data_IF_031338685898
#
_entry.id   IF_031338685898
#
_cell.length_a   1.000
_cell.length_b   1.000
_cell.length_c   1.000
_cell.angle_alpha   90.00
_cell.angle_beta   90.00
_cell.angle_gamma   90.00
#
_symmetry.space_group_name_H-M   'P 1'
#
loop_
_entity.id
_entity.type
_entity.pdbx_description
1 polymer ?
#
# COMPACT_ATOMS: atom_id res chain seq x y z
N UNK A 1 -11.36 -5.57 -7.02
CA UNK A 1 -12.53 -5.32 -6.05
C UNK A 1 -13.31 -3.87 -5.55
N UNK A 2 -12.78 -2.32 -5.70
CA UNK A 2 -13.94 -1.83 -5.62
C UNK A 2 -14.77 -1.64 -6.83
N UNK A 3 -14.17 -2.33 -7.53
CA UNK A 3 -15.15 -1.95 -9.14
C UNK A 3 -16.83 -2.83 -8.97
N UNK A 4 -16.45 -4.28 -8.20
CA UNK A 4 -17.48 -5.37 -8.00
C UNK A 4 -17.19 -6.15 -9.42
N UNK A 5 -16.19 -6.16 -9.71
CA UNK A 5 -15.74 -7.27 -10.93
C UNK A 5 -15.24 -8.26 -10.58
N UNK A 6 -15.05 -8.64 -9.02
CA UNK A 6 -14.88 -10.25 -8.56
C UNK A 6 -15.34 -10.34 -7.52
N UNK A 7 -16.01 -10.91 -7.10
CA UNK A 7 -16.91 -11.75 -6.68
C UNK A 7 -16.48 -12.57 -5.19
N UNK A 8 -17.30 -11.99 -4.26
CA UNK A 8 -16.88 -13.53 -3.27
C UNK A 8 -16.88 -14.70 -3.37
N UNK A 9 -17.95 -15.18 -4.20
CA UNK A 9 -18.59 -16.67 -4.48
C UNK A 9 -16.66 -16.90 -5.95
N UNK A 10 -16.22 -16.41 -6.62
CA UNK A 10 -15.46 -16.42 -7.19
C UNK A 10 -14.04 -17.05 -6.32
N UNK A 11 -13.53 -17.07 -4.99
CA UNK A 11 -12.53 -17.35 -4.14
C UNK A 11 -12.71 -18.59 -3.92
N UNK A 12 -11.32 -19.27 -4.16
CA UNK A 12 -11.01 -20.62 -3.39
C UNK A 12 -11.15 -20.31 -1.90
N UNK A 13 -11.03 -22.18 -1.00
CA UNK A 13 -10.78 -21.80 0.48
C UNK A 13 -9.90 -21.48 1.24
N UNK A 14 -10.17 -20.17 1.41
CA UNK A 14 -8.90 -19.33 2.44
C UNK A 14 -8.40 -18.14 1.12
N UNK A 15 -8.48 -17.99 0.17
CA UNK A 15 -8.13 -17.23 -0.53
C UNK A 15 -8.81 -15.71 -0.34
N UNK A 16 -7.76 -14.62 -0.22
CA UNK A 16 -8.96 -13.08 -0.71
C UNK A 16 -9.43 -13.13 -1.50
N UNK A 17 -10.28 -11.60 -2.11
CA UNK A 17 -10.34 -10.97 -3.19
C UNK A 17 -9.15 -11.12 -3.97
N UNK A 18 -8.22 -10.18 -3.15
CA UNK A 18 -6.36 -10.10 -3.76
C UNK A 18 -6.43 -11.26 -4.72
N UNK A 19 -6.05 -12.40 -3.53
CA UNK A 19 -5.75 -13.78 -4.62
C UNK A 19 -6.43 -13.95 -5.48
N UNK A 20 -7.82 -13.93 -5.48
CA UNK A 20 -8.17 -14.05 -6.88
C UNK A 20 -8.38 -13.23 -7.63
N UNK A 21 -8.11 -11.95 -7.55
CA UNK A 21 -7.72 -11.07 -8.34
C UNK A 21 -6.21 -11.51 -9.23
N UNK A 22 -5.06 -11.40 -8.24
CA UNK A 22 -3.80 -12.16 -8.62
C UNK A 22 -3.94 -13.54 -9.66
N UNK A 23 -4.58 -14.79 -9.09
CA UNK A 23 -4.88 -15.57 -10.02
C UNK A 23 -5.66 -15.47 -11.32
N UNK A 24 -6.88 -15.22 -11.46
CA UNK A 24 -7.63 -14.22 -13.04
C UNK A 24 -6.16 -13.51 -13.69
N UNK A 25 -5.56 -12.91 -12.90
CA UNK A 25 -4.12 -12.11 -13.90
C UNK A 25 -3.49 -12.90 -14.60
N UNK A 26 -3.13 -14.02 -13.52
CA UNK A 26 -1.99 -14.91 -14.27
C UNK A 26 -2.79 -15.80 -15.38
N UNK A 27 -4.14 -16.05 -15.08
CA UNK A 27 -4.94 -17.12 -16.14
C UNK A 27 -4.84 -15.79 -17.35
N UNK A 28 -5.40 -14.49 -17.86
CA UNK A 28 -5.45 -13.91 -18.53
C UNK A 28 -3.88 -13.67 -19.38
N UNK A 29 -2.61 -13.56 -18.38
CA UNK A 29 -1.21 -13.54 -18.85
C UNK A 29 -0.98 -15.02 -19.57
N UNK A 30 -1.44 -16.11 -19.21
CA UNK A 30 -1.13 -17.04 -19.20
C UNK A 30 -1.88 -17.69 -20.92
N UNK A 31 -3.09 -16.82 -21.05
CA UNK A 31 -3.37 -17.07 -22.19
C UNK A 31 -3.70 -15.95 -23.07
N UNK A 32 -1.89 -15.24 -22.80
CA UNK A 32 -1.66 -14.51 -23.83
C UNK A 32 -2.74 -13.04 -24.16
N UNK A 33 -3.12 -12.72 -23.46
CA UNK A 33 -4.12 -11.78 -23.50
C UNK A 33 -3.88 -9.98 -22.71
N UNK A 34 -3.14 -10.73 -21.70
CA UNK A 34 -2.45 -9.52 -21.11
C UNK A 34 -0.84 -10.04 -20.76
N UNK A 35 0.16 -8.78 -21.05
CA UNK A 35 1.51 -8.82 -20.35
C UNK A 35 1.71 -8.42 -19.26
N UNK A 36 2.11 -9.19 -18.25
CA UNK A 36 2.59 -8.95 -16.65
C UNK A 36 3.70 -8.23 -16.62
N UNK A 37 4.42 -7.38 -16.35
CA UNK A 37 5.60 -7.35 -15.70
C UNK A 37 6.06 -7.69 -14.47
N UNK A 38 6.28 -8.71 -13.74
CA UNK A 38 6.62 -9.21 -12.60
C UNK A 38 7.91 -8.15 -12.16
N UNK A 39 8.00 -7.55 -11.07
CA UNK A 39 9.37 -7.39 -10.35
C UNK A 39 9.29 -8.05 -8.78
N UNK A 40 10.71 -9.23 -9.34
CA UNK A 40 10.78 -10.23 -8.23
C UNK A 40 11.51 -9.17 -6.92
N UNK A 41 12.04 -8.01 -7.58
CA UNK A 41 12.93 -6.97 -6.12
C UNK A 41 11.71 -6.13 -5.39
N UNK A 42 11.09 -6.15 -6.13
CA UNK A 42 9.57 -4.76 -5.76
C UNK A 42 8.90 -5.69 -4.51
N UNK A 43 9.02 -4.92 -3.20
CA UNK A 43 8.77 -5.53 -1.92
C UNK A 43 7.43 -5.25 -1.72
N UNK A 44 6.70 -4.66 -2.80
CA UNK A 44 4.86 -4.02 -2.12
C UNK A 44 3.98 -4.69 -3.13
N UNK A 45 4.50 -4.76 -4.65
CA UNK A 45 3.65 -5.77 -5.56
C UNK A 45 4.77 -7.04 -6.54
N UNK A 46 3.78 -7.60 -6.60
CA UNK A 46 4.78 -9.05 -7.09
C UNK A 46 4.61 -8.32 -8.60
N UNK A 47 3.26 -7.31 -9.00
CA UNK A 47 3.12 -6.81 -10.42
C UNK A 47 3.54 -5.29 -10.37
N UNK A 48 4.52 -4.95 -11.30
CA UNK A 48 5.09 -4.15 -11.85
C UNK A 48 4.12 -3.26 -12.24
N UNK A 49 3.37 -4.01 -13.53
CA UNK A 49 2.78 -3.70 -14.38
C UNK A 49 2.06 -4.67 -15.06
N UNK A 50 0.04 -4.51 -15.78
CA UNK A 50 -0.57 -5.21 -16.95
C UNK A 50 -0.35 -4.12 -18.01
N UNK A 51 -0.61 -4.73 -19.01
CA UNK A 51 -1.11 -4.19 -20.51
C UNK A 51 -1.73 -4.96 -20.89
N UNK A 52 -2.83 -5.05 -21.64
CA UNK A 52 -3.34 -5.59 -23.13
C UNK A 52 -2.38 -5.35 -24.11
N UNK A 53 -2.31 -6.97 -25.05
CA UNK A 53 -1.65 -7.07 -26.05
C UNK A 53 -2.22 -6.03 -27.25
N UNK A 54 -1.58 -5.50 -27.93
CA UNK A 54 -2.20 -4.54 -29.10
C UNK A 54 -3.43 -4.76 -29.56
N UNK A 55 -3.10 -6.14 -30.23
CA UNK A 55 -4.59 -6.47 -30.81
C UNK A 55 -5.84 -6.28 -29.57
N UNK A 56 -5.54 -7.36 -28.84
CA UNK A 56 -6.33 -7.61 -27.24
C UNK A 56 -7.37 -5.92 -27.34
N UNK A 57 -6.44 -5.25 -26.82
CA UNK A 57 -6.56 -3.30 -26.74
C UNK A 57 -7.42 -3.09 -28.10
N UNK A 58 -6.83 -3.14 -28.90
CA UNK A 58 -7.82 -2.76 -30.23
C UNK A 58 -9.23 -2.96 -30.68
N UNK A 59 -9.31 -4.51 -29.86
CA UNK A 59 -10.27 -5.61 -30.34
C UNK A 59 -11.34 -5.03 -29.12
N UNK A 60 -11.04 -5.20 -27.68
CA UNK A 60 -11.70 -4.30 -26.16
C UNK A 60 -12.41 -2.86 -27.01
N UNK A 61 -11.48 -1.84 -27.38
CA UNK A 61 -12.09 -0.69 -27.46
C UNK A 61 -12.96 -0.88 -28.61
N UNK A 62 -12.85 -1.46 -29.20
CA UNK A 62 -14.27 -1.75 -30.57
C UNK A 62 -15.11 -1.98 -30.31
N UNK A 63 -14.73 -3.05 -28.76
CA UNK A 63 -16.24 -3.62 -28.64
C UNK A 63 -17.05 -2.74 -27.72
N UNK A 64 -15.97 -1.55 -26.75
CA UNK A 64 -16.35 -1.25 -25.55
C UNK A 64 -17.03 0.09 -26.20
N UNK A 65 -16.70 0.90 -27.00
CA UNK A 65 -17.44 1.96 -27.48
C UNK A 65 -18.46 1.24 -28.07
N UNK A 66 -19.10 0.41 -28.82
CA UNK A 66 -20.66 -0.22 -28.91
C UNK A 66 -20.95 -0.92 -26.91
N UNK A 67 -20.46 -1.09 -26.66
CA UNK A 67 -21.22 -1.09 -24.91
C UNK A 67 -20.83 -0.44 -24.04
N UNK A 68 -20.71 1.30 -24.37
CA UNK A 68 -20.27 2.34 -23.38
C UNK A 68 -19.36 1.93 -22.36
N UNK A 69 -18.28 1.30 -22.08
CA UNK A 69 -18.11 0.76 -21.05
C UNK A 69 -17.18 1.30 -20.08
N UNK A 70 -16.19 1.78 -21.33
CA UNK A 70 -15.11 2.99 -20.32
C UNK A 70 -14.45 4.07 -21.96
N UNK A 71 -15.04 5.21 -20.79
CA UNK A 71 -14.22 6.42 -21.98
C UNK A 71 -12.76 7.09 -21.57
N UNK A 72 -12.30 6.80 -22.80
CA UNK A 72 -10.79 7.36 -22.10
C UNK A 72 -10.53 8.77 -23.27
N UNK A 73 -10.31 9.96 -22.09
CA UNK A 73 -10.37 11.27 -22.90
C UNK A 73 -8.58 11.51 -22.74
N UNK A 74 -8.08 11.64 -24.10
CA UNK A 74 -6.61 12.67 -23.98
C UNK A 74 -7.46 13.87 -24.64
N UNK A 75 -7.30 14.88 -23.54
CA UNK A 75 -7.42 16.41 -23.70
C UNK A 75 -5.96 16.94 -23.95
N UNK A 76 -5.71 17.14 -25.00
CA UNK A 76 -4.95 18.03 -25.66
C UNK A 76 -5.26 19.30 -25.87
N UNK A 77 -4.72 20.43 -25.88
CA UNK A 77 -4.82 21.80 -26.14
C UNK A 77 -5.31 22.00 -27.57
N UNK A 78 -6.59 22.94 -27.31
CA UNK A 78 -7.20 23.51 -28.06
C UNK A 78 -8.55 22.18 -29.16
N UNK A 79 -9.35 21.37 -28.45
CA UNK A 79 -10.72 20.46 -28.79
C UNK A 79 -11.66 20.87 -28.54
N UNK A 80 -12.65 21.35 -28.34
CA UNK A 80 -13.91 21.84 -27.83
C UNK A 80 -14.78 20.63 -28.68
N UNK A 81 -14.88 19.28 -27.83
CA UNK A 81 -15.91 18.57 -28.02
C UNK A 81 -16.40 18.08 -26.53
N UNK A 82 -17.23 19.10 -26.44
CA UNK A 82 -18.71 18.47 -25.20
C UNK A 82 -19.28 17.09 -25.67
N UNK A 83 -18.66 16.02 -25.63
CA UNK A 83 -19.48 14.55 -25.65
C UNK A 83 -19.78 14.93 -23.97
N UNK A 84 -20.93 14.58 -23.53
CA UNK A 84 -21.29 14.35 -22.58
C UNK A 84 -21.26 12.58 -22.00
N UNK A 85 -19.99 12.82 -21.37
CA UNK A 85 -19.85 11.51 -21.21
C UNK A 85 -20.61 10.51 -20.74
N UNK A 86 -21.19 9.01 -21.47
CA UNK A 86 -22.32 8.44 -21.12
C UNK A 86 -22.25 7.04 -20.28
N UNK A 87 -20.61 6.73 -19.86
CA UNK A 87 -20.24 5.80 -19.60
C UNK A 87 -20.06 5.78 -18.09
N UNK A 88 -20.06 4.42 -17.35
CA UNK A 88 -19.94 4.71 -15.93
C UNK A 88 -18.38 4.49 -15.49
N UNK A 89 -17.44 4.13 -16.44
CA UNK A 89 -16.20 4.41 -16.31
C UNK A 89 -15.64 5.29 -16.74
N UNK A 90 -14.49 6.52 -16.40
CA UNK A 90 -13.87 7.46 -17.04
C UNK A 90 -12.72 7.87 -16.41
N UNK A 91 -11.41 7.12 -17.83
CA UNK A 91 -10.18 7.77 -17.38
C UNK A 91 -9.79 9.16 -18.19
N UNK A 92 -9.46 10.05 -17.52
CA UNK A 92 -8.83 10.79 -17.98
C UNK A 92 -7.24 11.30 -18.28
N UNK A 93 -6.86 11.52 -19.05
CA UNK A 93 -5.32 11.97 -19.37
C UNK A 93 -5.13 13.07 -19.50
N UNK A 94 -4.72 14.11 -18.68
CA UNK A 94 -5.00 15.47 -18.59
C UNK A 94 -2.58 15.52 -18.87
N UNK A 95 -2.73 16.36 -19.58
CA UNK A 95 -1.30 16.56 -20.27
C UNK A 95 -0.99 18.09 -19.26
N UNK A 96 -2.30 18.63 -19.42
CA UNK A 96 -1.82 20.61 -18.82
C UNK A 96 -2.62 20.81 -18.32
N UNK A 97 -3.22 21.88 -17.32
CA UNK A 97 -4.04 22.54 -17.02
C UNK A 97 -3.52 23.82 -17.21
N UNK A 98 -3.99 24.81 -18.51
CA UNK A 98 -3.88 26.03 -18.29
C UNK A 98 -4.94 26.74 -17.26
N UNK A 99 -4.87 27.61 -17.02
CA UNK A 99 -5.51 28.51 -15.83
C UNK A 99 -6.99 28.99 -16.81
N UNK A 100 -7.30 28.70 -17.77
CA UNK A 100 -8.09 29.18 -18.80
C UNK A 100 -8.86 27.80 -19.58
N UNK A 101 -10.79 27.79 -19.37
CA UNK A 101 -10.88 26.54 -19.57
C UNK A 101 -11.70 25.80 -18.79
N UNK A 102 -12.74 25.90 -18.02
CA UNK A 102 -13.24 25.27 -17.37
C UNK A 102 -14.03 24.31 -17.92
N UNK A 103 -13.32 23.08 -17.92
CA UNK A 103 -13.21 21.38 -17.92
C UNK A 103 -14.46 21.21 -17.38
N UNK A 104 -15.74 21.25 -17.61
CA UNK A 104 -16.80 20.71 -17.12
C UNK A 104 -17.11 18.99 -16.56
N UNK A 105 -16.06 18.57 -16.36
CA UNK A 105 -15.95 17.16 -16.26
C UNK A 105 -16.98 16.94 -14.66
N UNK A 106 -17.93 16.78 -15.38
CA UNK A 106 -19.27 16.90 -14.40
C UNK A 106 -21.10 16.66 -14.79
N UNK A 107 -20.65 17.13 -15.75
CA UNK A 107 -22.62 16.59 -16.55
C UNK A 107 -22.96 14.73 -16.37
N UNK A 108 -22.18 13.88 -16.32
CA UNK A 108 -22.56 12.86 -16.11
C UNK A 108 -22.08 12.40 -14.49
N UNK A 109 -23.47 12.39 -13.34
CA UNK A 109 -23.35 12.10 -11.87
C UNK A 109 -23.36 10.47 -11.79
N UNK A 110 -23.37 9.92 -12.95
CA UNK A 110 -23.85 8.13 -12.73
C UNK A 110 -22.16 7.69 -12.88
N UNK A 111 -21.41 8.04 -12.86
CA UNK A 111 -19.81 7.34 -13.32
C UNK A 111 -19.20 6.97 -11.51
N UNK A 112 -18.60 5.57 -11.56
CA UNK A 112 -18.26 4.71 -10.87
C UNK A 112 -16.86 4.31 -10.78
N UNK A 113 -16.12 4.99 -12.11
CA UNK A 113 -15.09 4.87 -11.69
C UNK A 113 -14.19 5.69 -12.35
N UNK A 114 -13.52 6.77 -11.99
CA UNK A 114 -12.76 8.21 -12.46
C UNK A 114 -11.08 8.37 -11.91
N UNK A 115 -10.50 7.88 -13.16
CA UNK A 115 -9.04 7.83 -13.45
C UNK A 115 -8.36 8.91 -13.88
N UNK A 116 -7.53 10.15 -13.37
CA UNK A 116 -7.08 10.71 -13.90
C UNK A 116 -5.63 10.22 -13.52
N UNK A 117 -4.88 9.90 -14.58
CA UNK A 117 -3.25 9.25 -15.30
C UNK A 117 -2.41 10.01 -16.46
N UNK A 118 -1.80 11.48 -15.64
CA UNK A 118 -0.69 12.36 -16.43
C UNK A 118 0.01 11.70 -17.22
N UNK A 119 0.71 11.80 -18.50
CA UNK A 119 1.59 11.70 -19.01
C UNK A 119 3.23 12.53 -18.12
N UNK A 120 2.91 12.98 -17.68
CA UNK A 120 4.08 14.02 -16.64
C UNK A 120 3.62 13.99 -15.26
N UNK A 121 4.28 14.78 -14.12
CA UNK A 121 3.97 15.27 -13.41
C UNK A 121 3.45 16.80 -12.79
N UNK A 122 2.35 17.06 -13.34
CA UNK A 122 2.27 18.57 -13.84
C UNK A 122 1.85 19.03 -12.26
N UNK A 123 2.07 20.44 -12.06
CA UNK A 123 1.07 21.02 -10.86
C UNK A 123 -0.07 21.43 -11.74
N UNK A 124 -0.90 20.86 -10.72
CA UNK A 124 -2.68 20.88 -11.22
C UNK A 124 -3.55 21.62 -10.14
N UNK A 125 -4.19 22.52 -10.08
CA UNK A 125 -5.64 22.38 -9.54
C UNK A 125 -6.91 22.55 -9.82
N UNK A 126 -7.44 21.24 -9.27
CA UNK A 126 -8.49 20.50 -9.96
C UNK A 126 -9.96 20.88 -9.30
N UNK A 127 -9.43 21.68 -8.30
CA UNK A 127 -10.95 22.41 -7.61
C UNK A 127 -11.14 23.50 -8.75
N UNK A 128 -10.45 23.77 -9.57
CA UNK A 128 -10.75 24.63 -11.17
C UNK A 128 -11.85 23.91 -11.80
N UNK A 129 -11.92 22.40 -11.86
CA UNK A 129 -12.04 21.67 -12.70
C UNK A 129 -13.10 20.84 -12.50
N UNK A 130 -13.57 20.72 -11.47
CA UNK A 130 -14.09 18.88 -11.20
C UNK A 130 -14.43 19.44 -9.44
N UNK A 131 -15.69 19.25 -9.27
CA UNK A 131 -16.56 19.46 -7.80
C UNK A 131 -16.64 18.18 -7.96
N UNK A 132 -15.59 16.60 -6.46
CA UNK A 132 -16.19 15.85 -7.01
C UNK A 132 -17.48 15.14 -6.39
N UNK A 133 -18.28 16.38 -5.60
CA UNK A 133 -19.42 16.47 -4.81
C UNK A 133 -20.24 15.50 -5.31
N UNK A 134 -20.34 15.98 -6.64
CA UNK A 134 -21.54 15.76 -7.76
C UNK A 134 -21.51 14.55 -8.17
N UNK A 135 -20.64 13.10 -7.87
CA UNK A 135 -20.57 11.34 -8.18
C UNK A 135 -20.99 10.98 -7.46
N UNK A 136 -22.39 11.46 -6.86
CA UNK A 136 -22.94 9.95 -5.89
C UNK A 136 -22.67 8.97 -6.05
N UNK A 137 -22.40 8.50 -7.17
CA UNK A 137 -21.92 6.90 -7.26
C UNK A 137 -20.68 6.44 -7.43
N UNK A 138 -19.77 7.39 -7.06
CA UNK A 138 -18.40 7.32 -7.14
C UNK A 138 -17.57 5.94 -6.02
N UNK A 139 -17.13 5.23 -6.88
CA UNK A 139 -16.56 3.69 -6.27
C UNK A 139 -15.22 3.90 -6.31
N UNK A 140 -14.21 4.00 -7.20
CA UNK A 140 -13.33 4.24 -7.37
C UNK A 140 -12.75 5.99 -8.23
N UNK A 141 -11.47 6.22 -6.77
CA UNK A 141 -11.06 7.47 -7.18
C UNK A 141 -9.68 7.62 -7.48
N UNK A 142 -8.77 7.35 -8.85
CA UNK A 142 -7.31 7.26 -8.98
C UNK A 142 -7.09 8.60 -8.95
N UNK A 143 -6.04 9.64 -8.64
CA UNK A 143 -5.34 10.84 -8.71
C UNK A 143 -3.76 10.66 -8.47
N UNK A 144 -3.53 9.92 -9.50
CA UNK A 144 -1.83 9.46 -9.73
C UNK A 144 -0.87 10.33 -9.86
N UNK A 145 0.10 10.80 -10.02
CA UNK A 145 1.16 11.86 -10.34
C UNK A 145 1.03 12.83 -10.31
N UNK A 146 0.32 13.70 -9.43
CA UNK A 146 -0.26 14.95 -9.64
C UNK A 146 0.45 15.59 -8.42
N UNK A 147 0.61 16.73 -8.59
CA UNK A 147 0.83 18.29 -7.41
C UNK A 147 -0.28 19.23 -7.38
N UNK A 148 -0.83 18.77 -6.31
CA UNK A 148 -1.95 19.70 -6.12
C UNK A 148 -1.41 21.35 -5.39
N UNK A 149 -2.20 21.82 -6.14
CA UNK A 149 -1.82 23.64 -5.88
C UNK A 149 -2.48 23.92 -4.30
N UNK A 150 -1.04 24.32 -3.59
CA UNK A 150 -1.55 24.47 -2.31
C UNK A 150 -1.47 22.82 -1.90
N UNK A 151 -1.51 22.24 -2.11
CA UNK A 151 -1.03 20.76 -1.51
C UNK A 151 -2.04 19.81 -1.01
N UNK A 152 -3.33 20.58 -0.98
CA UNK A 152 -4.60 20.04 -0.42
C UNK A 152 -5.14 19.23 -1.28
N UNK A 153 -6.29 18.16 -0.91
CA UNK A 153 -6.63 17.87 -1.38
C UNK A 153 -8.27 17.91 -2.09
N UNK A 154 -8.57 17.65 -3.62
CA UNK A 154 -9.43 18.16 -4.07
C UNK A 154 -11.24 18.10 -3.49
N UNK A 155 -11.55 19.41 -3.13
CA UNK A 155 -13.07 19.69 -2.58
C UNK A 155 -14.04 18.82 -3.08
N UNK A 156 -14.89 18.30 -2.27
CA UNK A 156 -15.91 17.58 -2.50
C UNK A 156 -15.85 15.90 -2.59
N UNK A 157 -14.74 15.28 -1.70
CA UNK A 157 -13.96 14.42 -1.99
C UNK A 157 -14.97 13.34 -0.95
N UNK A 158 -14.90 14.42 0.37
CA UNK A 158 -15.37 13.98 1.57
C UNK A 158 -17.43 14.04 1.48
N UNK A 159 -17.89 14.23 0.02
CA UNK A 159 -19.29 13.87 -0.29
C UNK A 159 -19.26 12.43 -0.70
N UNK A 160 -18.39 11.90 -0.87
CA UNK A 160 -18.40 10.46 -1.45
C UNK A 160 -18.61 9.29 -0.98
N UNK A 161 -20.33 9.16 -0.79
CA UNK A 161 -20.10 8.08 0.26
C UNK A 161 -20.29 7.11 -0.58
N UNK A 162 -20.19 6.42 -1.49
CA UNK A 162 -20.03 4.79 -2.01
C UNK A 162 -18.83 4.89 -2.75
N UNK A 163 -17.93 5.78 -2.10
CA UNK A 163 -16.15 5.58 -2.90
C UNK A 163 -15.57 4.20 -1.65
N UNK A 164 -14.69 3.35 -2.21
CA UNK A 164 -14.21 2.36 -1.77
C UNK A 164 -13.20 2.32 -2.03
N UNK A 165 -12.37 3.10 -3.39
CA UNK A 165 -10.87 2.95 -3.24
C UNK A 165 -10.57 4.29 -3.97
N UNK A 166 -9.68 5.10 -2.89
CA UNK A 166 -8.62 6.23 -3.13
C UNK A 166 -7.46 6.19 -3.52
N UNK A 167 -6.75 6.46 -4.61
CA UNK A 167 -5.17 6.40 -4.98
C UNK A 167 -4.59 7.70 -5.05
N UNK A 168 -4.26 8.01 -4.20
CA UNK A 168 -3.11 9.26 -4.37
C UNK A 168 -1.13 8.72 -4.73
N UNK A 169 -1.64 7.40 -5.54
CA UNK A 169 -0.22 7.40 -5.35
C UNK A 169 0.93 7.92 -6.65
N UNK A 170 1.88 8.52 -5.99
CA UNK A 170 2.87 9.29 -6.71
C UNK A 170 2.26 10.99 -6.94
N UNK A 171 1.28 11.30 -6.06
CA UNK A 171 0.91 12.49 -5.91
C UNK A 171 1.21 12.96 -4.78
N UNK A 172 1.52 14.70 -5.11
CA UNK A 172 2.15 15.35 -3.49
C UNK A 172 0.94 16.08 -3.05
N UNK A 173 0.86 15.58 -1.86
CA UNK A 173 -0.53 16.23 -1.07
C UNK A 173 0.05 16.04 0.32
N UNK A 174 0.49 17.64 1.12
CA UNK A 174 0.77 17.95 2.04
C UNK A 174 0.05 17.43 3.67
N UNK A 175 -1.50 17.40 3.36
CA UNK A 175 -2.23 16.86 4.26
C UNK A 175 -3.28 15.81 3.72
N UNK A 176 -3.45 14.84 4.61
CA UNK A 176 -4.60 14.45 4.12
C UNK A 176 -5.90 14.60 5.14
N UNK A 177 -6.93 15.48 4.95
CA UNK A 177 -8.09 15.98 5.64
C UNK A 177 -8.89 15.08 6.88
N UNK A 178 -9.14 15.40 7.96
CA UNK A 178 -9.46 14.57 8.47
C UNK A 178 -11.17 14.32 7.94
N UNK A 179 -11.81 14.59 7.20
CA UNK A 179 -13.15 14.30 6.82
C UNK A 179 -13.12 13.16 5.78
N UNK A 180 -12.04 12.86 5.55
CA UNK A 180 -11.29 11.32 4.46
C UNK A 180 -11.77 9.99 5.43
N UNK A 181 -11.26 10.36 6.77
CA UNK A 181 -11.82 9.26 7.19
C UNK A 181 -13.24 8.95 8.22
N UNK A 182 -14.36 10.04 7.35
CA UNK A 182 -15.51 9.84 7.62
C UNK A 182 -16.82 9.23 6.48
N UNK A 183 -15.20 8.42 5.47
CA UNK A 183 -15.92 7.84 4.20
C UNK A 183 -16.57 6.52 4.20
N UNK A 184 -17.77 6.06 4.34
CA UNK A 184 -18.08 5.34 5.24
C UNK A 184 -18.01 3.89 4.14
N UNK A 185 -17.87 3.76 3.28
CA UNK A 185 -17.23 2.09 2.57
C UNK A 185 -16.15 2.51 2.12
N UNK A 186 -14.81 3.31 2.36
CA UNK A 186 -13.44 3.31 1.41
C UNK A 186 -12.60 2.29 2.31
N UNK A 187 -12.47 1.13 1.67
CA UNK A 187 -11.62 -0.34 1.28
C UNK A 187 -10.15 0.12 1.52
N UNK A 188 -9.98 0.43 0.30
CA UNK A 188 -8.86 0.79 0.01
C UNK A 188 -8.14 2.48 -0.25
N UNK A 189 -7.06 2.99 0.82
CA UNK A 189 -6.46 4.23 0.97
C UNK A 189 -4.41 3.52 0.33
N UNK A 190 -4.46 4.62 -0.98
CA UNK A 190 -2.83 4.25 -1.17
C UNK A 190 -3.09 6.23 -1.25
N UNK A 191 -1.67 6.16 -0.20
CA UNK A 191 -1.47 7.28 0.34
C UNK A 191 0.51 7.64 -0.02
N UNK A 192 0.78 7.06 -0.57
CA UNK A 192 2.48 6.59 -0.63
C UNK A 192 2.99 8.32 -1.46
N UNK A 193 2.71 8.88 -1.03
CA UNK A 193 3.20 10.79 -1.21
C UNK A 193 2.51 11.73 -0.55
N UNK A 194 1.76 11.13 0.48
CA UNK A 194 1.10 12.21 1.44
C UNK A 194 2.27 12.07 2.51
N UNK A 195 2.03 13.64 2.82
CA UNK A 195 2.75 14.08 4.22
C UNK A 195 2.22 13.82 5.79
N UNK A 196 1.26 14.42 5.59
CA UNK A 196 0.83 14.43 7.08
C UNK A 196 -1.02 13.43 6.80
N UNK A 197 -0.95 12.23 7.75
CA UNK A 197 -1.87 11.51 7.85
C UNK A 197 -3.06 11.96 9.11
N UNK A 198 -4.58 12.14 9.13
CA UNK A 198 -5.09 12.25 10.09
C UNK A 198 -5.36 10.90 11.04
N UNK A 199 -5.13 11.60 12.52
CA UNK A 199 -5.11 10.90 13.21
C UNK A 199 -6.51 10.03 13.75
N UNK A 200 -7.29 10.34 12.74
CA UNK A 200 -8.83 9.68 12.63
C UNK A 200 -8.82 8.11 12.01
N UNK A 201 -7.59 7.12 11.25
CA UNK A 201 -8.01 6.69 10.75
C UNK A 201 -8.73 5.21 11.24
N UNK A 202 -8.73 5.38 12.48
CA UNK A 202 -9.22 4.08 13.20
C UNK A 202 -10.75 4.07 13.23
N UNK A 203 -11.44 5.13 12.88
CA UNK A 203 -12.65 4.88 12.58
C UNK A 203 -13.00 4.80 11.41
N UNK A 204 -12.32 4.67 10.41
CA UNK A 204 -12.38 3.56 9.02
C UNK A 204 -12.76 2.10 9.09
N UNK A 205 -13.82 1.41 9.65
CA UNK A 205 -14.20 -0.06 10.20
C UNK A 205 -14.25 -0.99 8.81
N UNK A 206 -14.36 -0.16 7.64
CA UNK A 206 -14.26 -1.25 6.24
C UNK A 206 -12.85 -0.77 5.68
N UNK A 207 -12.30 -0.17 6.21
CA UNK A 207 -10.56 0.08 5.50
C UNK A 207 -9.86 -1.34 5.58
N UNK A 208 -9.46 -2.11 4.09
CA UNK A 208 -9.08 -3.01 4.28
C UNK A 208 -7.49 -3.23 3.75
N UNK A 209 -7.20 -2.48 2.71
CA UNK A 209 -5.52 -1.91 2.80
C UNK A 209 -5.53 -0.56 2.65
N UNK A 210 -3.75 -0.18 3.13
CA UNK A 210 -3.54 1.02 3.59
C UNK A 210 -2.15 0.91 3.46
N UNK A 211 -1.65 1.87 1.75
CA UNK A 211 -0.68 1.63 1.83
C UNK A 211 0.17 3.87 2.25
N UNK A 212 0.85 3.33 2.69
CA UNK A 212 1.80 4.48 3.49
C UNK A 212 3.51 5.21 2.57
N UNK A 213 3.90 5.78 2.52
CA UNK A 213 5.35 6.51 2.19
C UNK A 213 6.39 5.25 2.89
N UNK A 214 7.39 5.73 2.13
CA UNK A 214 8.60 5.35 2.53
C UNK A 214 9.55 6.18 3.19
N UNK A 215 9.49 7.71 2.68
CA UNK A 215 10.78 8.26 3.10
C UNK A 215 10.42 9.66 3.56
N UNK A 216 11.12 10.09 4.52
CA UNK A 216 11.46 11.22 5.47
C UNK A 216 10.40 12.33 5.25
N UNK A 217 9.77 12.32 6.41
CA UNK A 217 8.81 13.42 6.12
C UNK A 217 8.83 13.98 8.37
N UNK A 218 8.90 15.06 8.13
CA UNK A 218 9.35 16.23 9.87
C UNK A 218 7.33 16.26 10.02
N UNK A 219 7.79 15.54 11.31
CA UNK A 219 6.14 15.61 11.66
C UNK A 219 5.15 17.80 12.21
N UNK A 220 4.34 17.13 11.86
CA UNK A 220 3.33 18.35 11.90
C UNK A 220 1.84 17.59 12.83
N UNK A 221 2.05 16.29 12.64
CA UNK A 221 0.84 15.56 13.20
C UNK A 221 0.98 14.70 14.17
N UNK A 222 0.14 14.72 15.10
CA UNK A 222 -0.52 13.78 16.27
C UNK A 222 -0.32 12.08 15.85
N UNK A 223 -0.32 11.40 17.23
CA UNK A 223 0.06 10.00 16.73
C UNK A 223 -0.94 8.82 15.87
N UNK A 224 -0.39 8.36 14.76
CA UNK A 224 -1.22 7.46 14.28
C UNK A 224 -1.97 6.09 15.11
N UNK A 225 -3.61 6.23 15.20
CA UNK A 225 -4.10 5.04 15.44
C UNK A 225 -4.84 4.21 15.42
N UNK A 226 -4.42 3.15 14.87
CA UNK A 226 -4.58 1.62 14.36
C UNK A 226 -5.80 0.51 15.14
N UNK A 227 -6.11 0.79 16.52
CA UNK A 227 -6.32 -0.16 17.01
C UNK A 227 -8.17 -0.09 16.51
N UNK A 228 -9.16 -0.76 15.86
CA UNK A 228 -9.97 -0.69 16.00
C UNK A 228 -10.29 -1.07 13.58
N UNK A 229 -9.49 -0.84 13.22
CA UNK A 229 -9.23 -1.47 11.76
C UNK A 229 -9.40 -3.04 11.90
N UNK A 230 -10.74 -2.92 12.03
CA UNK A 230 -10.70 -4.84 11.92
C UNK A 230 -10.71 -5.62 10.88
N UNK A 231 -11.18 -4.80 9.89
CA UNK A 231 -11.47 -5.90 8.52
C UNK A 231 -9.76 -5.65 8.09
N UNK A 232 -8.76 -4.85 8.59
CA UNK A 232 -7.37 -4.72 7.79
C UNK A 232 -6.27 -5.58 7.54
N UNK A 233 -6.44 -6.20 6.33
CA UNK A 233 -6.01 -6.94 5.79
C UNK A 233 -4.45 -7.07 5.28
N UNK A 234 -4.07 -5.29 4.74
CA UNK A 234 -2.65 -5.14 4.24
C UNK A 234 -2.33 -4.18 4.57
N UNK A 235 -1.16 -3.57 5.52
CA UNK A 235 -0.17 -2.30 5.57
C UNK A 235 0.74 -2.22 4.88
N UNK A 236 1.26 -1.21 4.65
CA UNK A 236 2.26 -1.34 4.01
C UNK A 236 3.07 0.71 4.51
N UNK A 237 4.66 0.74 4.37
CA UNK A 237 4.95 1.65 4.85
C UNK A 237 6.07 1.95 5.95
N UNK A 238 6.50 3.37 6.04
CA UNK A 238 7.39 3.87 7.01
C UNK A 238 6.47 3.83 8.16
N UNK A 239 6.90 4.05 9.33
CA UNK A 239 6.67 4.20 10.55
C UNK A 239 6.24 5.91 10.92
N UNK A 240 7.18 6.35 10.12
CA UNK A 240 6.88 8.16 10.33
C UNK A 240 6.12 8.85 10.09
N UNK A 241 4.73 7.58 9.39
CA UNK A 241 3.54 7.59 9.16
C UNK A 241 2.59 6.67 10.00
N UNK A 242 3.07 5.89 10.91
CA UNK A 242 2.69 5.22 11.81
C UNK A 242 2.74 4.92 13.28
N UNK A 243 2.78 6.93 13.55
CA UNK A 243 2.96 7.20 15.05
C UNK A 243 2.34 6.19 15.66
N UNK A 244 2.16 4.88 16.10
CA UNK A 244 1.41 3.72 16.99
C UNK A 244 2.10 4.62 18.53
N UNK A 245 1.20 4.24 19.20
CA UNK A 245 0.89 4.91 20.87
C UNK A 245 2.11 4.36 21.99
N UNK A 246 3.07 5.29 22.88
CA UNK A 246 2.82 5.28 24.21
C UNK A 246 3.08 6.59 24.49
N UNK A 247 3.26 7.34 25.97
CA UNK A 247 2.95 8.46 25.98
C UNK A 247 4.21 9.07 26.50
N UNK A 248 4.79 10.23 26.31
CA UNK A 248 5.50 11.21 27.05
C UNK A 248 5.15 12.47 27.04
N UNK A 249 5.14 13.24 27.85
CA UNK A 249 5.28 14.59 28.62
C UNK A 249 6.32 15.64 27.55
N UNK A 250 6.18 16.75 26.86
CA UNK A 250 7.21 17.74 26.28
C UNK A 250 7.76 18.73 27.53
N UNK A 251 8.94 18.27 28.00
CA UNK A 251 9.41 19.42 28.73
C UNK A 251 10.35 20.07 27.37
N UNK A 252 10.49 21.29 27.38
CA UNK A 252 10.81 22.27 26.11
C UNK A 252 11.98 22.82 27.44
N UNK A 253 13.32 22.12 27.16
CA UNK A 253 14.04 23.35 27.53
C UNK A 253 15.74 23.05 26.87
N UNK A 254 16.08 23.14 25.56
CA UNK A 254 17.88 23.43 25.28
C UNK A 254 17.44 23.90 24.26
N UNK A 255 18.50 25.38 24.53
CA UNK A 255 18.51 26.56 23.46
C UNK A 255 19.50 26.38 22.23
N UNK A 256 19.29 25.11 21.98
CA UNK A 256 20.44 24.33 20.42
C UNK A 256 19.12 23.96 19.88
N UNK A 257 19.05 24.74 18.51
CA UNK A 257 17.70 24.69 17.46
C UNK A 257 18.00 23.57 16.47
N UNK A 258 18.81 22.10 17.49
CA UNK A 258 18.40 20.58 16.70
C UNK A 258 16.95 20.43 17.61
N UNK A 259 16.22 20.11 16.74
CA UNK A 259 15.07 19.52 17.34
C UNK A 259 15.63 18.25 16.83
N UNK A 260 15.74 17.46 18.29
CA UNK A 260 15.90 16.17 18.14
C UNK A 260 14.51 15.45 18.22
N UNK A 261 14.18 14.71 17.31
CA UNK A 261 12.95 13.71 17.14
C UNK A 261 13.38 12.67 18.06
N UNK A 262 13.02 12.30 19.29
CA UNK A 262 13.00 11.50 19.98
C UNK A 262 12.19 10.33 19.34
N UNK A 263 12.48 9.75 18.81
CA UNK A 263 12.07 8.33 17.01
C UNK A 263 12.04 7.47 18.41
N UNK A 264 10.40 6.99 17.86
CA UNK A 264 9.96 6.11 19.17
C UNK A 264 10.68 4.58 18.83
N UNK A 265 11.03 4.27 20.15
CA UNK A 265 11.48 2.78 20.40
C UNK A 265 10.60 1.56 21.15
N UNK A 266 9.67 2.18 20.96
CA UNK A 266 8.19 1.28 21.23
C UNK A 266 8.21 0.13 19.95
N UNK A 267 7.47 -0.82 20.52
CA UNK A 267 7.46 -2.27 19.19
C UNK A 267 6.23 -1.97 18.84
N UNK A 268 6.53 -2.35 17.44
CA UNK A 268 5.31 -1.86 16.43
C UNK A 268 4.23 -3.43 16.72
N UNK A 269 5.01 -4.67 16.86
CA UNK A 269 4.01 -5.43 17.07
C UNK A 269 2.94 -5.30 17.88
N UNK A 270 3.02 -5.09 19.34
CA UNK A 270 2.14 -4.62 20.28
C UNK A 270 0.85 -4.63 19.66
N UNK A 271 0.55 -3.69 18.91
CA UNK A 271 -0.19 -3.01 18.35
C UNK A 271 -1.36 -4.17 16.99
N UNK A 272 0.29 -4.23 15.68
CA UNK A 272 0.04 -4.82 14.79
C UNK A 272 -0.34 -6.27 14.88
N UNK A 273 -0.21 -6.81 16.08
CA UNK A 273 0.02 -8.64 15.94
C UNK A 273 -1.81 -8.90 16.43
N UNK A 274 -2.30 -7.64 17.00
CA UNK A 274 -4.01 -7.69 17.57
C UNK A 274 -4.39 -7.28 16.30
N UNK A 275 -4.55 -7.17 15.08
CA UNK A 275 -5.43 -7.06 14.25
C UNK A 275 -5.81 -8.22 13.69
N UNK A 276 -6.79 -8.71 13.84
CA UNK A 276 -7.38 -10.22 13.48
C UNK A 276 -7.76 -10.74 11.66
N UNK A 277 -7.64 -9.79 11.06
CA UNK A 277 -7.69 -9.90 9.54
C UNK A 277 -6.41 -9.39 8.70
N UNK A 278 -5.04 -9.09 9.57
CA UNK A 278 -3.95 -8.47 8.66
C UNK A 278 -3.33 -10.12 8.41
N UNK A 279 -3.07 -9.74 6.73
CA UNK A 279 -2.65 -10.70 5.71
C UNK A 279 -0.87 -10.67 5.83
N UNK A 280 -0.54 -9.42 5.45
CA UNK A 280 0.28 -8.79 4.93
C UNK A 280 0.61 -7.24 5.69
N UNK A 281 1.95 -7.89 5.93
CA UNK A 281 3.05 -6.71 7.02
C UNK A 281 3.92 -6.28 6.41
N UNK A 282 4.41 -5.14 5.77
CA UNK A 282 5.71 -4.39 5.27
C UNK A 282 5.82 -3.29 6.44
N UNK A 283 7.05 -3.47 6.87
CA UNK A 283 7.79 -2.39 7.71
C UNK A 283 9.52 -2.22 6.86
N UNK A 284 8.92 -1.24 6.08
CA UNK A 284 10.44 -1.07 5.43
C UNK A 284 11.27 0.51 5.86
N UNK A 285 11.93 0.76 4.97
CA UNK A 285 13.43 1.77 5.70
C UNK A 285 12.51 2.58 6.87
N UNK A 286 13.30 2.73 8.07
CA UNK A 286 12.46 3.90 9.13
C UNK A 286 11.63 3.37 9.96
N UNK A 287 10.95 2.36 9.60
CA UNK A 287 9.99 2.22 9.67
C UNK A 287 9.68 1.17 11.40
N UNK A 288 11.45 1.26 12.01
CA UNK A 288 11.40 1.12 13.52
C UNK A 288 12.56 1.52 13.78
N UNK A 289 12.92 1.88 14.81
CA UNK A 289 13.83 2.83 15.14
C UNK A 289 14.60 1.87 16.73
N UNK A 290 13.98 1.04 17.14
CA UNK A 290 14.00 0.49 18.28
C UNK A 290 15.13 -0.59 18.06
N UNK A 291 15.15 -1.46 19.06
CA UNK A 291 16.13 -2.88 18.94
C UNK A 291 15.97 -4.02 18.77
N UNK A 292 14.41 -3.84 19.44
CA UNK A 292 13.87 -5.38 19.94
C UNK A 292 12.29 -5.08 19.08
N UNK A 293 12.15 -6.68 18.85
CA UNK A 293 10.55 -6.53 17.94
C UNK A 293 10.33 -8.15 18.79
N UNK A 294 8.99 -8.22 19.32
CA UNK A 294 8.36 -9.23 19.64
C UNK A 294 7.19 -10.08 19.18
N UNK A 295 6.62 -10.76 18.98
CA UNK A 295 5.78 -11.24 17.80
C UNK A 295 5.02 -12.27 19.44
N UNK A 296 4.19 -12.21 20.18
CA UNK A 296 3.57 -12.55 21.41
C UNK A 296 2.62 -13.52 20.21
N UNK A 297 2.51 -15.01 21.27
CA UNK A 297 2.29 -16.65 21.36
C UNK A 297 0.73 -16.56 20.68
N UNK A 298 0.07 -15.37 20.36
CA UNK A 298 -1.28 -15.33 19.72
C UNK A 298 -1.30 -14.31 18.81
N UNK A 299 -0.30 -13.50 18.80
CA UNK A 299 0.00 -12.55 17.62
C UNK A 299 -0.23 -13.35 16.30
N UNK A 300 -0.86 -11.97 15.81
CA UNK A 300 -0.88 -12.04 13.66
C UNK A 300 -1.82 -13.57 13.45
N UNK A 301 -3.00 -13.61 13.75
CA UNK A 301 -3.81 -14.41 13.89
C UNK A 301 -3.70 -15.26 12.13
N UNK A 302 -4.03 -14.21 11.29
CA UNK A 302 -4.09 -14.56 9.44
C UNK A 302 -3.04 -14.11 9.28
N UNK A 303 -1.49 -13.76 9.20
CA UNK A 303 -0.77 -13.19 8.88
C UNK A 303 -0.02 -14.20 7.66
N UNK A 304 -0.18 -14.01 6.45
CA UNK A 304 0.84 -14.91 5.78
C UNK A 304 2.09 -14.48 4.90
N UNK A 305 1.93 -13.31 4.99
CA UNK A 305 3.40 -12.01 4.57
C UNK A 305 3.95 -11.21 5.40
N UNK A 306 4.79 -11.42 5.69
CA UNK A 306 5.81 -10.32 6.63
C UNK A 306 7.41 -9.85 5.92
N UNK A 307 7.75 -8.81 5.59
CA UNK A 307 8.52 -7.68 5.11
C UNK A 307 9.72 -7.71 6.03
N UNK A 308 10.21 -7.28 6.03
CA UNK A 308 11.48 -6.27 7.35
C UNK A 308 12.51 -5.65 6.57
N UNK A 309 12.53 -4.57 5.89
CA UNK A 309 13.19 -3.70 5.10
C UNK A 309 14.26 -2.59 5.82
N UNK A 310 15.11 -2.50 5.58
CA UNK A 310 15.62 -1.28 6.17
C UNK A 310 15.46 -0.94 7.45
N UNK A 311 15.63 -1.59 8.34
CA UNK A 311 15.59 -1.55 9.82
C UNK A 311 16.66 -1.45 10.83
N UNK A 312 17.83 -0.03 10.67
CA UNK A 312 19.34 -0.42 10.89
C UNK A 312 19.37 -0.16 12.25
N UNK A 313 18.70 -0.33 13.50
CA UNK A 313 18.71 -0.18 14.27
C UNK A 313 18.55 -1.59 15.29
N UNK A 314 17.10 -2.57 14.30
CA UNK A 314 16.83 -3.89 14.48
C UNK A 314 17.94 -4.86 14.90
N UNK A 315 18.19 -5.29 16.26
CA UNK A 315 19.33 -6.03 16.75
C UNK A 315 18.80 -7.37 17.17
N UNK A 316 17.55 -7.55 18.14
CA UNK A 316 16.95 -9.07 18.24
C UNK A 316 15.57 -8.58 17.68
N UNK A 317 14.92 -10.25 17.06
CA UNK A 317 13.34 -10.02 16.42
C UNK A 317 13.04 -11.52 17.37
N UNK A 318 12.29 -11.56 18.31
CA UNK A 318 11.72 -12.70 19.29
C UNK A 318 10.56 -12.63 18.80
N UNK A 319 9.93 -13.98 18.66
CA UNK A 319 9.08 -14.74 17.76
C UNK A 319 8.31 -16.36 19.22
N UNK A 320 7.34 -16.08 19.49
CA UNK A 320 6.75 -16.68 20.55
C UNK A 320 6.26 -17.75 19.61
N UNK A 321 6.59 -19.00 20.39
CA UNK A 321 5.76 -20.05 20.03
C UNK A 321 4.09 -20.05 19.99
N UNK A 322 3.49 -20.72 19.14
CA UNK A 322 2.14 -20.06 18.35
C UNK A 322 1.92 -19.03 17.53
N UNK A 323 2.86 -17.84 17.69
CA UNK A 323 2.82 -16.49 16.73
C UNK A 323 2.84 -16.80 15.13
N UNK A 324 1.83 -16.25 14.53
CA UNK A 324 1.89 -16.19 13.18
C UNK A 324 1.42 -17.23 12.31
N UNK A 325 0.92 -18.28 13.08
CA UNK A 325 0.52 -20.09 12.21
C UNK A 325 0.14 -20.19 10.88
N UNK A 326 0.00 -18.92 10.65
CA UNK A 326 -0.51 -18.84 8.81
C UNK A 326 0.64 -18.64 7.99
N UNK A 327 1.69 -18.35 8.43
CA UNK A 327 2.75 -17.27 7.77
C UNK A 327 3.64 -18.21 6.59
N UNK A 328 3.38 -17.53 5.51
CA UNK A 328 3.66 -18.64 4.18
C UNK A 328 4.91 -17.66 3.75
N UNK A 329 5.59 -16.41 3.67
CA UNK A 329 6.55 -15.95 3.41
C UNK A 329 6.99 -14.89 4.01
N UNK A 330 8.60 -14.79 4.76
CA UNK A 330 9.13 -14.11 5.18
C UNK A 330 10.67 -13.37 4.42
N UNK A 331 10.44 -12.48 4.31
CA UNK A 331 11.42 -11.18 3.80
C UNK A 331 12.28 -10.54 4.61
N UNK A 332 13.42 -10.54 5.19
CA UNK A 332 14.44 -9.55 5.48
C UNK A 332 15.88 -8.88 4.59
N UNK A 333 14.84 -7.91 4.62
CA UNK A 333 15.94 -6.88 3.41
C UNK A 333 16.82 -5.57 4.37
N UNK A 334 18.02 -5.99 4.35
CA UNK A 334 18.68 -4.32 4.83
C UNK A 334 18.99 -4.35 6.15
N UNK A 335 18.68 -5.23 7.10
CA UNK A 335 18.36 -5.15 8.22
C UNK A 335 19.81 -5.02 9.15
N UNK A 336 20.83 -4.26 8.52
CA UNK A 336 22.07 -4.85 9.18
C UNK A 336 22.44 -4.99 10.38
N UNK A 337 21.48 -4.51 11.46
CA UNK A 337 22.53 -4.52 12.99
C UNK A 337 22.01 -6.08 13.18
N UNK A 338 20.25 -6.85 12.78
CA UNK A 338 20.08 -7.50 13.57
C UNK A 338 21.21 -9.08 13.64
N UNK A 339 20.78 -10.02 14.50
CA UNK A 339 22.05 -10.65 14.93
C UNK A 339 21.93 -12.23 14.89
N UNK A 340 20.28 -12.58 14.48
CA UNK A 340 20.00 -13.89 14.31
C UNK A 340 18.61 -14.04 13.81
N UNK A 341 18.22 -15.39 13.55
CA UNK A 341 16.61 -15.74 13.28
C UNK A 341 16.19 -15.91 14.51
N UNK A 342 15.23 -15.54 14.69
CA UNK A 342 14.02 -15.62 16.04
C UNK A 342 14.09 -17.64 15.98
N UNK A 343 14.76 -17.76 17.12
CA UNK A 343 13.62 -19.32 17.61
C UNK A 343 12.72 -19.93 16.66
N UNK A 344 11.39 -18.73 17.38
CA UNK A 344 10.00 -18.95 16.65
C UNK A 344 9.69 -19.65 15.64
N UNK A 345 10.95 -19.23 14.57
CA UNK A 345 10.78 -19.41 13.47
C UNK A 345 10.61 -21.07 13.03
N UNK A 346 11.09 -21.95 13.44
CA UNK A 346 11.24 -23.33 13.73
C UNK A 346 9.68 -23.84 14.32
N UNK A 347 8.77 -23.43 14.34
CA UNK A 347 7.33 -23.75 14.66
C UNK A 347 6.25 -23.01 14.01
N UNK A 348 6.77 -22.17 13.14
CA UNK A 348 6.08 -22.11 11.73
C UNK A 348 6.06 -23.08 10.80
N UNK A 349 5.31 -23.63 10.58
CA UNK A 349 5.61 -24.85 9.41
C UNK A 349 4.36 -24.97 8.62
N UNK A 350 4.04 -23.34 8.72
CA UNK A 350 3.29 -22.78 7.01
C UNK A 350 4.18 -22.54 6.05
N UNK A 351 5.38 -21.77 6.64
CA UNK A 351 6.10 -21.02 5.96
C UNK A 351 7.08 -21.75 4.70
N UNK A 352 6.60 -21.22 3.23
CA UNK A 352 6.98 -21.48 2.31
C UNK A 352 7.67 -21.00 1.50
N UNK A 353 8.38 -19.89 1.99
CA UNK A 353 9.39 -18.98 1.17
C UNK A 353 9.97 -17.86 2.25
N UNK A 354 11.21 -17.89 2.45
CA UNK A 354 12.32 -17.33 3.32
C UNK A 354 13.04 -16.44 2.46
N UNK A 355 13.54 -15.02 2.26
CA UNK A 355 14.37 -14.34 1.13
C UNK A 355 15.14 -13.64 2.18
N UNK A 356 16.91 -13.44 2.43
CA UNK A 356 16.95 -12.92 2.84
C UNK A 356 17.90 -11.77 1.96
N UNK A 357 18.20 -10.91 1.80
CA UNK A 357 18.88 -10.14 0.77
C UNK A 357 19.46 -8.51 1.84
N UNK A 358 20.87 -8.32 1.02
CA UNK A 358 21.65 -6.91 1.89
C UNK A 358 21.75 -7.03 3.01
N UNK A 359 21.99 -8.24 3.89
CA UNK A 359 22.61 -8.53 5.11
C UNK A 359 24.23 -8.58 5.33
N UNK A 360 24.81 -8.03 6.73
CA UNK A 360 25.73 -8.54 6.93
C UNK A 360 26.06 -9.76 6.82
N UNK A 361 27.48 -10.11 6.24
CA UNK A 361 28.46 -11.50 5.85
C UNK A 361 27.71 -12.59 7.48
N UNK A 362 28.28 -12.04 8.47
CA UNK A 362 28.66 -12.88 9.67
C UNK A 362 26.65 -13.56 9.85
N UNK A 363 25.75 -12.31 9.66
CA UNK A 363 24.55 -12.97 9.88
C UNK A 363 23.83 -14.18 8.64
N UNK A 364 24.55 -14.07 7.45
CA UNK A 364 24.17 -14.89 6.45
C UNK A 364 24.93 -16.47 6.47
N UNK A 365 26.69 -16.38 7.36
CA UNK A 365 27.17 -17.35 7.10
C UNK A 365 26.16 -18.43 8.30
N UNK A 366 25.25 -17.97 9.58
CA UNK A 366 24.88 -18.53 10.43
C UNK A 366 23.58 -19.06 9.48
N UNK A 367 23.12 -19.02 8.56
CA UNK A 367 22.00 -20.02 7.44
C UNK A 367 22.37 -20.39 6.48
N UNK A 368 23.66 -20.79 6.31
CA UNK A 368 24.92 -21.63 5.54
C UNK A 368 24.79 -22.63 5.80
N UNK A 369 25.91 -23.38 5.38
CA UNK A 369 26.38 -24.36 5.25
C UNK A 369 27.75 -24.01 4.55
N UNK A 370 28.56 -23.74 5.54
CA UNK A 370 30.14 -23.65 5.23
C UNK A 370 31.06 -24.70 5.39
N UNK A 371 31.98 -25.66 4.32
CA UNK A 371 32.94 -26.45 4.69
C UNK A 371 32.37 -27.61 5.20
N UNK A 372 30.67 -28.23 4.85
CA UNK A 372 29.90 -28.98 5.67
C UNK A 372 29.90 -28.69 6.99
N UNK A 373 29.68 -27.79 7.45
CA UNK A 373 29.52 -27.31 9.05
C UNK A 373 28.27 -26.36 8.76
N UNK A 374 27.18 -26.86 9.68
CA UNK A 374 25.72 -26.21 9.56
C UNK A 374 25.71 -24.89 9.98
N UNK A 375 25.88 -23.94 9.61
CA UNK A 375 25.42 -22.41 10.29
C UNK A 375 24.78 -22.92 11.71
N UNK A 376 24.84 -21.87 12.57
CA UNK A 376 24.08 -21.78 13.97
C UNK A 376 22.39 -21.85 13.85
N UNK A 377 21.91 -21.01 12.99
CA UNK A 377 20.72 -20.74 12.32
C UNK A 377 20.22 -22.03 11.06
N UNK A 378 20.83 -21.95 11.07
CA UNK A 378 20.68 -23.14 9.53
C UNK A 378 19.32 -24.46 10.15
N UNK A 379 19.36 -24.60 10.97
CA UNK A 379 18.29 -25.62 11.43
C UNK A 379 17.26 -24.69 11.73
N UNK A 380 16.92 -23.88 11.85
CA UNK A 380 15.48 -22.99 11.90
C UNK A 380 14.95 -22.95 10.20
N UNK A 381 15.58 -22.85 9.52
CA UNK A 381 15.34 -22.53 8.13
C UNK A 381 15.21 -23.85 7.25
N UNK A 382 16.32 -25.06 7.59
CA UNK A 382 16.20 -25.94 6.76
C UNK A 382 14.78 -26.72 6.80
N UNK A 383 13.93 -26.74 7.35
CA UNK A 383 12.53 -27.05 6.82
C UNK A 383 11.59 -26.36 5.52
N UNK A 384 12.23 -25.14 5.27
CA UNK A 384 11.71 -23.85 4.64
C UNK A 384 11.82 -24.53 3.63
N UNK A 385 10.55 -25.47 2.95
CA UNK A 385 10.81 -25.46 0.88
C UNK A 385 12.04 -24.71 0.02
N UNK A 386 11.32 -23.01 0.16
CA UNK A 386 12.07 -21.99 -0.75
C UNK A 386 13.47 -20.57 -0.21
N UNK A 387 14.58 -21.10 -0.24
CA UNK A 387 14.89 -20.15 1.25
C UNK A 387 16.18 -19.93 -0.24
N UNK A 388 16.63 -18.37 -0.04
CA UNK A 388 16.95 -17.38 -1.04
C UNK A 388 17.55 -16.46 -0.41
N UNK A 389 19.41 -16.31 0.02
CA UNK A 389 20.37 -15.64 0.54
C UNK A 389 20.94 -14.70 -0.43
N UNK A 390 20.68 -13.54 -1.11
CA UNK A 390 21.27 -12.64 -1.90
C UNK A 390 22.33 -11.71 -1.31
N UNK A 391 23.33 -11.84 -1.95
CA UNK A 391 24.20 -10.50 -1.65
C UNK A 391 23.58 -9.44 -2.32
N UNK A 392 23.93 -7.82 -2.01
CA UNK A 392 23.70 -7.19 -2.85
C UNK A 392 24.29 -7.11 -3.91
#
# INVERSE_FOLDING_TARGET
>A
MAEGMISSEDKGRGETLRDCAERYLFELANRCMVQVKIDETSVYNRFKSCRLHDLIRDLSLSKEKKRRFLEVMDREMGREESSICKTNRLAIHLKRLDNDHSYSIGENKNIRSLLFLPKNRPLINLDSCITFGIFKYLKVLVLEGYVFENGNLPKGIEKLKLLKLLSLEDSYVNKLPPSICKLPCLQTLNVKRTITLPNYIYKMRRLRHLFLRENRVSSGGGKLKLKGLNELETITGSIVCIKLRIDMDVNMNSEDGSTLLRRIDEDPMEILEKLPMLRELNLSTDAYVGREMVCGATGFPQLRKIILEGLPNLVEWRVEKGAMPDLSTLEIRCCRKLKMMPDGLKFITSLKKLSIVGMREEFEKRMRVVNGEEGEDYHKIKPIPFVHIYKD
#
